data_IF_738547809743
#
_entry.id   IF_738547809743
#
_cell.length_a   1.000
_cell.length_b   1.000
_cell.length_c   1.000
_cell.angle_alpha   90.00
_cell.angle_beta   90.00
_cell.angle_gamma   90.00
#
_symmetry.space_group_name_H-M   'P 1'
#
loop_
_entity.id
_entity.type
_entity.pdbx_description
1 polymer ?
#
# COMPACT_ATOMS: atom_id res chain seq x y z
N UNK A 1 25.58 16.51 24.24
CA UNK A 1 24.25 17.28 24.21
C UNK A 1 23.76 16.29 22.81
N UNK A 2 22.93 15.33 23.01
CA UNK A 2 22.83 14.56 21.97
C UNK A 2 20.98 14.97 21.35
N UNK A 3 20.90 14.62 19.92
CA UNK A 3 19.84 15.07 19.22
C UNK A 3 18.35 15.16 19.52
N UNK A 4 17.73 16.37 19.97
CA UNK A 4 16.34 16.06 20.36
C UNK A 4 15.77 16.17 19.02
N UNK A 5 16.14 16.51 18.03
CA UNK A 5 15.12 16.70 16.77
C UNK A 5 14.69 15.70 16.00
N UNK A 6 14.21 14.43 16.48
CA UNK A 6 13.11 13.72 15.85
C UNK A 6 11.88 13.33 16.52
N UNK A 7 11.26 14.35 17.09
CA UNK A 7 9.73 13.54 17.42
C UNK A 7 8.99 14.88 17.23
N UNK A 8 7.72 14.48 16.50
CA UNK A 8 6.92 15.23 15.29
C UNK A 8 5.40 15.53 16.74
N UNK A 9 5.17 16.65 17.64
CA UNK A 9 4.50 16.76 17.94
C UNK A 9 2.69 16.97 17.64
N UNK A 10 2.07 15.68 17.79
CA UNK A 10 0.43 16.19 17.37
C UNK A 10 -0.42 16.41 18.47
N UNK A 11 -1.43 17.51 18.25
CA UNK A 11 -2.53 17.59 19.61
C UNK A 11 -3.56 17.17 18.53
N UNK A 12 -4.54 15.77 19.81
CA UNK A 12 -5.20 15.03 19.73
C UNK A 12 -6.46 16.31 20.88
N UNK A 13 -7.76 16.69 20.04
CA UNK A 13 -8.46 17.17 21.04
C UNK A 13 -9.53 15.43 21.30
N UNK A 14 -9.73 15.36 22.61
CA UNK A 14 -10.62 14.19 23.25
C UNK A 14 -12.13 14.52 23.39
N UNK A 15 -12.90 13.91 23.05
CA UNK A 15 -14.33 13.99 23.99
C UNK A 15 -13.84 13.96 25.54
N UNK A 16 -14.52 14.77 26.72
CA UNK A 16 -13.77 14.98 27.85
C UNK A 16 -14.53 13.52 28.50
N UNK A 17 -15.16 12.49 28.75
CA UNK A 17 -15.44 11.34 29.22
C UNK A 17 -14.16 10.21 28.65
N UNK A 18 -13.46 10.63 27.36
CA UNK A 18 -12.84 9.56 27.11
C UNK A 18 -11.26 10.45 27.87
N UNK A 19 -10.68 11.66 27.38
CA UNK A 19 -10.11 11.98 28.61
C UNK A 19 -9.67 11.61 29.75
N UNK A 20 -10.52 11.85 30.53
CA UNK A 20 -11.30 11.09 32.18
C UNK A 20 -10.82 10.07 32.15
N UNK A 21 -10.97 9.13 31.08
CA UNK A 21 -10.93 8.00 31.25
C UNK A 21 -9.31 7.29 31.42
N UNK A 22 -8.62 7.44 30.16
CA UNK A 22 -7.79 7.49 30.07
C UNK A 22 -6.57 8.19 31.13
N UNK A 23 -7.08 9.49 31.78
CA UNK A 23 -6.42 9.61 32.85
C UNK A 23 -6.23 8.36 33.89
N UNK A 24 -7.30 7.86 33.76
CA UNK A 24 -7.78 7.28 35.30
C UNK A 24 -7.22 5.92 34.78
N UNK A 25 -7.63 5.65 33.82
CA UNK A 25 -6.53 4.27 33.21
C UNK A 25 -5.29 3.88 33.61
N UNK A 26 -4.66 5.39 32.90
CA UNK A 26 -3.51 5.38 32.85
C UNK A 26 -2.51 5.47 34.17
N UNK A 27 -3.74 6.17 35.52
CA UNK A 27 -2.76 5.81 36.98
C UNK A 27 -2.74 4.21 36.92
N UNK A 28 -3.94 3.37 36.79
CA UNK A 28 -3.99 2.15 37.26
C UNK A 28 -2.43 1.19 36.76
N UNK A 29 -2.27 1.72 35.59
CA UNK A 29 -1.06 0.84 34.28
C UNK A 29 0.05 1.39 34.63
N UNK A 30 0.20 2.87 36.61
CA UNK A 30 1.51 3.50 36.65
C UNK A 30 1.74 4.07 35.38
N UNK A 31 1.36 4.65 34.35
CA UNK A 31 1.95 5.24 32.97
C UNK A 31 1.10 6.48 32.97
N UNK A 32 2.34 7.17 32.43
CA UNK A 32 1.67 8.38 31.91
C UNK A 32 0.59 7.97 30.32
N UNK A 33 -0.61 9.55 30.49
CA UNK A 33 -1.40 9.01 29.61
C UNK A 33 -0.85 9.17 28.23
N UNK A 34 0.21 10.15 28.11
CA UNK A 34 1.11 9.88 26.42
C UNK A 34 1.44 8.24 25.92
N UNK A 35 1.95 8.24 27.36
CA UNK A 35 2.53 6.48 27.23
C UNK A 35 2.05 5.66 26.60
N UNK A 36 0.54 5.54 27.68
CA UNK A 36 -0.49 4.75 27.13
C UNK A 36 -1.21 4.85 25.55
N UNK A 37 -1.07 6.29 25.41
CA UNK A 37 -1.38 6.65 23.98
C UNK A 37 -0.73 6.00 22.75
N UNK A 38 1.00 6.26 23.25
CA UNK A 38 1.74 6.04 22.54
C UNK A 38 2.32 4.15 22.08
N UNK A 39 1.31 3.69 23.24
CA UNK A 39 1.76 2.36 22.96
C UNK A 39 0.26 1.74 22.48
N UNK A 40 -0.96 2.26 22.88
CA UNK A 40 -1.81 1.80 21.92
C UNK A 40 -1.71 2.10 20.49
N UNK A 41 -1.41 2.82 20.25
CA UNK A 41 -0.80 4.05 18.42
C UNK A 41 -0.15 2.95 18.26
N UNK A 42 1.33 2.97 18.80
CA UNK A 42 2.15 1.64 18.62
C UNK A 42 1.67 0.11 17.80
N UNK A 43 0.63 -0.42 19.14
CA UNK A 43 -0.40 -1.48 18.84
C UNK A 43 -0.65 -1.76 17.51
N UNK A 44 -1.41 -0.58 16.97
CA UNK A 44 -2.35 -0.38 15.67
C UNK A 44 -1.32 -0.32 14.79
N UNK A 45 -0.44 0.61 15.07
CA UNK A 45 0.27 0.50 13.72
C UNK A 45 1.14 -0.41 13.32
N UNK A 46 1.26 -1.40 14.29
CA UNK A 46 2.58 -2.71 14.44
C UNK A 46 1.29 -3.72 13.86
N UNK A 47 -0.19 -3.52 14.27
CA UNK A 47 -0.60 -4.42 13.53
C UNK A 47 -1.18 -3.85 12.06
N UNK A 48 -1.63 -2.77 12.02
CA UNK A 48 -1.87 -2.23 10.30
C UNK A 48 -0.02 -2.38 9.70
N UNK A 49 0.91 -1.95 10.15
CA UNK A 49 2.39 -2.29 9.36
C UNK A 49 2.25 -4.14 9.14
N UNK A 50 1.89 -4.86 10.18
CA UNK A 50 1.84 -6.66 10.19
C UNK A 50 0.77 -6.57 9.06
N UNK A 51 -0.04 -6.25 8.34
CA UNK A 51 -1.19 -6.88 8.08
C UNK A 51 -1.29 -5.95 6.10
N UNK A 52 -0.26 -4.32 6.53
CA UNK A 52 0.15 -4.03 4.86
C UNK A 52 1.33 -4.37 4.70
N UNK A 53 2.22 -5.09 5.44
CA UNK A 53 3.27 -5.91 5.26
C UNK A 53 3.15 -6.75 4.66
N UNK A 54 2.57 -8.10 5.26
CA UNK A 54 2.09 -9.12 4.77
C UNK A 54 1.59 -9.06 3.54
N UNK A 55 1.10 -8.32 3.29
CA UNK A 55 0.35 -7.96 1.63
C UNK A 55 1.62 -7.63 0.70
N UNK A 56 2.77 -7.17 1.33
CA UNK A 56 4.15 -7.13 0.65
C UNK A 56 5.13 -8.03 0.63
N UNK A 57 5.02 -8.84 1.74
CA UNK A 57 6.02 -10.19 2.51
C UNK A 57 5.96 -11.68 1.27
N UNK A 58 5.43 -11.12 0.44
CA UNK A 58 4.99 -12.14 -0.59
C UNK A 58 6.54 -12.31 -1.89
N UNK A 59 6.52 -10.76 -1.64
CA UNK A 59 8.11 -10.72 -2.20
C UNK A 59 9.27 -10.65 -1.02
N UNK A 60 10.26 -11.25 -1.73
CA UNK A 60 11.45 -11.74 -0.72
C UNK A 60 11.86 -10.02 0.49
N UNK A 61 11.74 -10.23 1.54
CA UNK A 61 12.75 -9.63 2.44
C UNK A 61 13.88 -8.90 1.79
N UNK A 62 13.75 -7.83 3.05
CA UNK A 62 14.22 -7.70 4.54
C UNK A 62 15.44 -7.16 3.98
N UNK A 63 16.39 -6.00 5.12
CA UNK A 63 15.90 -5.63 6.42
C UNK A 63 16.41 -4.32 6.00
N UNK A 64 16.80 -3.16 7.03
CA UNK A 64 16.82 -2.07 7.19
C UNK A 64 18.52 -2.08 7.42
N UNK A 65 19.38 -1.35 6.85
CA UNK A 65 20.76 -0.70 7.78
C UNK A 65 20.64 0.87 7.04
N UNK A 66 21.11 1.90 7.88
CA UNK A 66 21.10 3.29 7.46
C UNK A 66 22.59 3.34 6.63
N UNK A 67 23.03 2.20 6.36
CA UNK A 67 24.29 3.16 5.17
C UNK A 67 23.99 2.21 4.08
N UNK A 68 24.07 2.34 2.84
CA UNK A 68 24.33 2.32 1.83
C UNK A 68 23.87 3.30 0.44
N UNK A 69 24.32 4.17 0.76
CA UNK A 69 24.67 5.22 -0.71
C UNK A 69 25.57 4.34 -1.54
N UNK A 70 25.21 3.25 -2.50
CA UNK A 70 25.68 3.67 -3.95
C UNK A 70 24.83 2.34 -4.90
N UNK A 71 24.24 3.20 -5.39
CA UNK A 71 24.36 2.08 -6.94
C UNK A 71 23.61 1.14 -7.29
N UNK A 72 22.16 0.72 -7.56
CA UNK A 72 22.06 0.75 -9.02
C UNK A 72 21.06 0.57 -9.84
N UNK A 73 21.06 0.99 -10.95
CA UNK A 73 20.22 1.41 -11.92
C UNK A 73 19.50 0.20 -12.72
N UNK A 74 18.02 0.86 -13.24
CA UNK A 74 17.33 0.95 -14.17
C UNK A 74 16.64 -1.10 -14.01
N UNK A 75 15.55 -0.60 -12.96
CA UNK A 75 14.42 -1.69 -13.47
C UNK A 75 12.67 -0.91 -12.82
N UNK A 76 12.39 0.06 -14.09
CA UNK A 76 11.15 0.46 -14.06
C UNK A 76 10.34 -0.19 -12.84
N UNK A 77 9.80 -0.25 -12.10
CA UNK A 77 9.45 -1.01 -11.05
C UNK A 77 7.93 -1.05 -11.70
N UNK A 78 7.25 -2.12 -12.30
CA UNK A 78 5.79 -2.06 -12.45
C UNK A 78 4.59 -1.39 -11.84
N UNK A 79 5.41 -1.12 -10.17
CA UNK A 79 4.55 -0.31 -9.10
C UNK A 79 4.41 0.92 -9.23
N UNK A 80 5.24 1.35 -9.28
CA UNK A 80 5.85 2.83 -9.74
C UNK A 80 5.18 3.36 -11.12
N UNK A 81 5.18 2.41 -12.08
CA UNK A 81 4.31 2.97 -13.48
C UNK A 81 2.67 2.71 -13.10
N UNK A 82 2.25 1.90 -12.37
CA UNK A 82 1.01 1.78 -11.67
C UNK A 82 0.58 3.26 -10.87
N UNK A 83 1.38 3.80 -10.27
CA UNK A 83 1.69 4.99 -9.56
C UNK A 83 1.82 6.36 -10.65
N UNK A 84 2.27 6.30 -11.50
CA UNK A 84 2.10 7.39 -12.20
C UNK A 84 0.85 7.36 -13.00
N UNK A 85 0.54 6.35 -13.45
CA UNK A 85 -0.25 6.85 -14.01
C UNK A 85 -1.45 6.56 -14.05
N UNK A 86 -1.71 6.26 -12.69
CA UNK A 86 -3.14 6.38 -11.29
C UNK A 86 -2.24 8.14 -11.48
N UNK A 87 -1.68 8.57 -11.19
CA UNK A 87 -1.25 10.11 -10.43
C UNK A 87 -1.55 11.28 -12.17
N UNK A 88 -1.32 10.45 -13.26
CA UNK A 88 -1.60 11.11 -14.58
C UNK A 88 -2.68 11.54 -14.61
N UNK A 89 -3.49 10.38 -14.98
CA UNK A 89 -5.17 9.58 -15.33
C UNK A 89 -6.07 10.57 -14.42
N UNK A 90 -6.11 10.44 -13.08
CA UNK A 90 -6.45 10.49 -11.59
C UNK A 90 -7.99 9.99 -12.36
N UNK A 91 -7.79 8.57 -12.52
CA UNK A 91 -9.06 7.78 -12.48
C UNK A 91 -9.85 7.81 -11.35
N UNK A 92 -11.10 6.96 -11.62
CA UNK A 92 -11.87 6.79 -10.06
C UNK A 92 -11.03 5.71 -9.34
N UNK A 93 -11.30 5.77 -8.17
CA UNK A 93 -11.53 5.32 -7.02
C UNK A 93 -11.19 3.71 -7.54
N UNK A 94 -12.40 2.72 -7.99
CA UNK A 94 -12.10 1.65 -8.45
C UNK A 94 -11.14 1.31 -9.88
N UNK A 95 -11.04 2.55 -10.30
CA UNK A 95 -9.89 1.95 -11.40
C UNK A 95 -8.37 2.15 -10.69
N UNK A 96 -8.74 3.11 -10.15
CA UNK A 96 -7.35 3.45 -9.08
C UNK A 96 -6.91 2.24 -8.20
N UNK A 97 -7.61 1.26 -7.79
CA UNK A 97 -7.62 -0.07 -7.05
C UNK A 97 -7.43 -0.92 -8.34
N UNK A 98 -8.02 -1.43 -9.37
CA UNK A 98 -8.02 -2.29 -10.17
C UNK A 98 -6.21 -2.54 -10.91
N UNK A 99 -5.96 -1.30 -11.13
CA UNK A 99 -4.62 -0.74 -11.76
C UNK A 99 -3.55 -1.08 -10.54
N UNK A 100 -3.66 -0.89 -8.73
CA UNK A 100 -2.70 -1.44 -8.14
C UNK A 100 -2.77 -3.32 -8.42
N UNK A 101 -4.21 -4.08 -7.89
CA UNK A 101 -4.65 -4.42 -7.72
C UNK A 101 -3.47 -5.96 -9.41
N UNK A 102 -3.69 -5.33 -10.03
CA UNK A 102 -2.95 -5.99 -11.43
C UNK A 102 -1.81 -5.71 -11.36
N UNK A 103 -1.03 -4.31 -11.22
CA UNK A 103 0.49 -4.33 -10.97
C UNK A 103 1.10 -5.64 -9.97
N UNK A 104 0.47 -5.37 -8.87
CA UNK A 104 0.84 -6.78 -7.78
C UNK A 104 0.60 -7.66 -8.11
N UNK A 105 -0.72 -8.00 -9.04
CA UNK A 105 -0.82 -9.71 -9.48
C UNK A 105 0.78 -9.67 -10.61
N UNK A 106 0.67 -8.94 -11.18
CA UNK A 106 1.64 -9.09 -12.39
C UNK A 106 3.55 -9.71 -11.66
N UNK A 107 3.74 -8.38 -10.83
CA UNK A 107 4.85 -8.61 -9.81
C UNK A 107 5.05 -10.20 -9.25
N UNK A 108 3.96 -10.23 -8.67
CA UNK A 108 4.04 -11.92 -7.65
C UNK A 108 3.86 -13.25 -8.98
N UNK A 109 3.49 -13.13 -10.00
CA UNK A 109 3.66 -14.04 -10.82
C UNK A 109 5.02 -13.88 -11.92
N UNK A 110 5.56 -12.76 -11.86
CA UNK A 110 6.82 -12.68 -12.44
C UNK A 110 7.53 -12.56 -13.36
N UNK A 111 5.77 -11.71 -13.86
CA UNK A 111 5.56 -11.40 -15.41
C UNK A 111 6.48 -10.11 -16.23
N UNK A 112 7.28 -10.15 -17.62
CA UNK A 112 7.95 -9.21 -17.71
C UNK A 112 6.75 -8.18 -18.50
N UNK A 113 7.01 -7.07 -17.83
CA UNK A 113 6.31 -5.86 -18.40
C UNK A 113 6.15 -5.60 -19.46
N UNK A 114 7.88 -5.92 -20.54
CA UNK A 114 7.85 -5.63 -21.93
C UNK A 114 6.88 -6.69 -22.95
N UNK A 115 6.71 -7.95 -22.00
CA UNK A 115 5.84 -9.01 -23.06
C UNK A 115 4.31 -9.12 -22.84
N UNK A 116 3.96 -7.61 -22.04
CA UNK A 116 2.88 -7.82 -21.48
C UNK A 116 1.91 -8.24 -22.65
N UNK A 117 0.96 -9.11 -22.88
CA UNK A 117 -0.18 -9.28 -23.79
C UNK A 117 -1.52 -9.03 -23.32
N UNK A 118 -2.27 -9.36 -24.24
CA UNK A 118 -4.25 -9.28 -23.85
C UNK A 118 -4.33 -10.31 -22.75
N UNK A 119 -4.08 -11.36 -23.15
CA UNK A 119 -4.06 -12.98 -22.31
C UNK A 119 -4.06 -12.53 -21.04
N UNK A 120 -2.52 -11.60 -20.87
CA UNK A 120 -2.21 -11.69 -19.09
C UNK A 120 -3.51 -11.12 -18.15
N UNK A 121 -4.23 -10.10 -18.87
CA UNK A 121 -5.21 -8.94 -18.62
C UNK A 121 -6.52 -10.29 -18.59
N UNK A 122 -6.95 -11.05 -19.37
CA UNK A 122 -7.92 -12.00 -18.90
C UNK A 122 -7.32 -12.90 -17.99
N UNK A 123 -6.36 -13.02 -17.62
CA UNK A 123 -5.75 -14.23 -17.03
C UNK A 123 -5.84 -13.65 -15.45
N UNK A 124 -5.21 -12.07 -15.05
CA UNK A 124 -5.88 -11.71 -14.30
C UNK A 124 -7.18 -11.52 -13.56
N UNK A 125 -8.23 -11.12 -14.60
CA UNK A 125 -9.62 -10.67 -14.40
C UNK A 125 -10.14 -12.19 -14.02
N UNK A 126 -9.81 -12.98 -14.46
CA UNK A 126 -10.73 -14.83 -14.35
C UNK A 126 -10.03 -14.49 -12.84
N UNK A 127 -9.03 -14.87 -12.64
CA UNK A 127 -8.44 -15.32 -11.14
C UNK A 127 -8.88 -14.57 -10.31
N UNK A 128 -9.51 -12.86 -10.73
CA UNK A 128 -9.82 -12.00 -9.74
C UNK A 128 -11.34 -11.75 -9.25
N UNK A 129 -11.63 -12.75 -10.53
CA UNK A 129 -13.22 -13.38 -10.20
C UNK A 129 -13.47 -14.32 -9.47
N UNK A 130 -12.32 -15.32 -8.99
CA UNK A 130 -12.88 -16.14 -8.18
C UNK A 130 -12.74 -15.95 -7.07
N UNK A 131 -12.20 -14.80 -6.66
CA UNK A 131 -12.16 -14.33 -5.09
C UNK A 131 -13.07 -13.42 -4.93
N UNK A 132 -13.83 -12.97 -6.49
CA UNK A 132 -14.76 -11.11 -6.27
C UNK A 132 -15.58 -11.79 -6.89
N UNK A 133 -16.57 -11.54 -6.51
CA UNK A 133 -18.54 -11.60 -7.53
C UNK A 133 -18.60 -10.19 -8.22
N UNK A 134 -17.30 -10.07 -9.40
CA UNK A 134 -17.83 -8.85 -9.99
C UNK A 134 -19.30 -9.54 -11.07
N UNK A 135 -19.57 -7.95 -11.51
CA UNK A 135 -20.60 -8.61 -12.32
C UNK A 135 -19.79 -8.36 -13.81
N UNK A 136 -20.41 -9.50 -15.23
CA UNK A 136 -19.84 -8.81 -16.46
C UNK A 136 -19.73 -7.46 -16.98
N UNK A 137 -20.36 -6.96 -16.38
CA UNK A 137 -20.41 -4.94 -16.91
C UNK A 137 -18.74 -4.65 -16.43
N UNK A 138 -18.50 -4.75 -14.70
CA UNK A 138 -17.08 -4.30 -14.23
C UNK A 138 -16.01 -5.03 -14.97
N UNK A 139 -16.38 -6.63 -15.15
CA UNK A 139 -15.23 -7.10 -15.83
C UNK A 139 -14.85 -6.35 -17.28
N UNK A 140 -15.46 -6.40 -17.73
CA UNK A 140 -15.46 -5.43 -19.68
C UNK A 140 -14.88 -3.97 -18.87
N UNK A 141 -14.92 -3.33 -17.72
CA UNK A 141 -14.74 -2.31 -17.58
C UNK A 141 -13.47 -2.34 -17.13
N UNK A 142 -13.33 -3.33 -15.88
CA UNK A 142 -11.88 -3.16 -16.01
C UNK A 142 -11.25 -3.38 -16.92
N UNK A 143 -11.21 -4.53 -17.75
CA UNK A 143 -10.50 -5.25 -18.94
C UNK A 143 -9.85 -3.44 -19.77
N UNK A 144 -10.84 -2.84 -19.85
CA UNK A 144 -11.01 -1.62 -20.60
C UNK A 144 -9.78 -0.63 -19.75
N UNK A 145 -10.36 -0.55 -18.74
CA UNK A 145 -8.72 0.07 -17.90
C UNK A 145 -7.52 -0.33 -18.18
N UNK A 146 -7.16 -1.99 -17.64
CA UNK A 146 -5.96 -2.60 -17.91
C UNK A 146 -5.36 -2.69 -19.19
N UNK A 147 -6.07 -2.45 -20.29
CA UNK A 147 -5.35 -2.25 -21.38
C UNK A 147 -5.35 -0.78 -21.64
N UNK A 148 -5.88 0.28 -21.33
CA UNK A 148 -5.44 1.44 -21.35
C UNK A 148 -4.03 1.31 -20.15
N UNK A 149 -3.30 1.40 -19.64
CA UNK A 149 -2.72 1.05 -18.39
C UNK A 149 -1.55 0.08 -19.25
N UNK A 150 -2.05 -0.96 -19.90
CA UNK A 150 -0.26 -1.59 -20.49
C UNK A 150 -0.33 -0.68 -21.52
N UNK A 151 -1.10 -0.13 -22.38
CA UNK A 151 -0.61 1.21 -23.58
C UNK A 151 0.36 2.02 -23.29
N UNK A 152 0.34 2.39 -21.16
CA UNK A 152 0.96 3.47 -21.17
C UNK A 152 2.09 2.88 -20.60
N UNK A 153 2.05 1.31 -20.04
CA UNK A 153 3.36 1.14 -19.91
C UNK A 153 3.98 0.55 -21.48
N UNK A 154 3.58 0.38 -22.07
CA UNK A 154 4.22 0.07 -23.89
C UNK A 154 4.45 1.54 -24.27
N UNK A 155 4.55 2.60 -24.00
CA UNK A 155 4.78 3.94 -24.39
C UNK A 155 6.58 3.96 -23.57
N UNK A 156 6.57 3.15 -22.66
CA UNK A 156 7.74 3.33 -21.74
C UNK A 156 8.97 2.95 -21.89
N UNK A 157 8.99 1.79 -23.05
CA UNK A 157 9.49 0.95 -23.00
C UNK A 157 9.79 0.80 -24.72
#
# INVERSE_FOLDING_TARGET
MKDSNNFSTITIKLPKHLADWLLEFSKQMAMQPEQVIATILTYYYEAWKAGFEKGRRTSPSESVTEEELTTEATETNIEQLATEFIRHLKPSKAFSFIVREFASWIKRNNIDPSKMSENIIEAFLDAYREDHNISKKTYYTYKTTLRSFMRYIRKQY
#
